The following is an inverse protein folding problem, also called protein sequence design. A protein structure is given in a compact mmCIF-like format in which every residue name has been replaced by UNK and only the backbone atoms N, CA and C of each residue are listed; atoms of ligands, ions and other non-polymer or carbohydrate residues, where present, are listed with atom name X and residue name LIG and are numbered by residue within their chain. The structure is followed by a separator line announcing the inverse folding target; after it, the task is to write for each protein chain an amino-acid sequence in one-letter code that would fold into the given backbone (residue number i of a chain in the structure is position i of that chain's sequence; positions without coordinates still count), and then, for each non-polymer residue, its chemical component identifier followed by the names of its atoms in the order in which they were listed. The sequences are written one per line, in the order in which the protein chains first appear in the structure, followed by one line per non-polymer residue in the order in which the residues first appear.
data_IF_771718043575
#
_entry.id   IF_771718043575
#
_cell.length_a   1.000
_cell.length_b   1.000
_cell.length_c   1.000
_cell.angle_alpha   90.00
_cell.angle_beta   90.00
_cell.angle_gamma   90.00
#
_symmetry.space_group_name_H-M   'P 1'
#
loop_
_entity.id
_entity.type
_entity.pdbx_description
1 polymer ?
#
# COMPACT_ATOMS: atom_id res chain seq x y z
N UNK A 1 -10.24 -61.13 -19.50
CA UNK A 1 -9.47 -60.29 -18.95
C UNK A 1 -10.46 -58.58 -19.36
N UNK A 2 -10.41 -58.54 -17.48
CA UNK A 2 -11.07 -56.94 -17.42
C UNK A 2 -10.10 -55.88 -18.31
N UNK A 3 -10.77 -54.62 -18.10
CA UNK A 3 -10.25 -53.34 -17.85
C UNK A 3 -10.34 -52.79 -17.00
N UNK A 4 -8.51 -52.69 -16.77
CA UNK A 4 -8.37 -51.87 -15.79
C UNK A 4 -8.70 -50.42 -15.69
N UNK A 5 -9.84 -49.92 -15.07
CA UNK A 5 -10.32 -48.55 -14.99
C UNK A 5 -9.21 -47.65 -14.27
N UNK A 6 -8.62 -47.33 -14.60
CA UNK A 6 -7.36 -46.22 -14.54
C UNK A 6 -8.20 -45.50 -13.61
N UNK A 7 -8.77 -44.94 -12.97
CA UNK A 7 -9.43 -43.43 -12.01
C UNK A 7 -7.93 -42.43 -11.93
N UNK A 8 -7.97 -41.76 -12.64
CA UNK A 8 -7.23 -40.24 -12.78
C UNK A 8 -7.90 -40.09 -11.40
N UNK A 9 -6.17 -39.89 -10.20
CA UNK A 9 -6.67 -39.29 -9.27
C UNK A 9 -6.65 -37.71 -9.55
N UNK A 10 -7.99 -36.59 -9.02
CA UNK A 10 -7.98 -35.43 -9.19
C UNK A 10 -6.99 -34.67 -8.65
N UNK A 11 -5.73 -34.52 -8.67
CA UNK A 11 -4.86 -33.21 -8.29
C UNK A 11 -5.74 -32.77 -7.70
N UNK A 12 -5.20 -32.70 -6.29
CA UNK A 12 -6.08 -31.35 -5.31
C UNK A 12 -5.32 -29.72 -6.03
N UNK A 13 -6.38 -29.21 -6.31
CA UNK A 13 -6.55 -27.83 -6.76
C UNK A 13 -6.27 -27.16 -5.34
N UNK A 14 -5.57 -27.22 -4.79
CA UNK A 14 -5.66 -26.43 -3.46
C UNK A 14 -4.72 -25.11 -3.65
N UNK A 15 -5.15 -24.17 -3.93
CA UNK A 15 -5.09 -22.35 -4.25
C UNK A 15 -3.55 -22.76 -3.41
N UNK A 16 -2.64 -22.54 -3.77
CA UNK A 16 -1.24 -22.38 -3.30
C UNK A 16 -1.33 -20.83 -2.55
N UNK A 17 -2.20 -20.06 -2.28
CA UNK A 17 -2.53 -18.62 -1.96
C UNK A 17 -3.51 -19.39 -0.76
N UNK A 18 -2.79 -18.07 0.29
CA UNK A 18 -3.89 -18.29 1.84
C UNK A 18 -5.05 -17.97 1.23
N UNK A 19 -6.04 -17.70 1.61
CA UNK A 19 -7.83 -17.77 1.78
C UNK A 19 -8.01 -15.88 1.46
N UNK A 20 -7.03 -15.14 2.45
CA UNK A 20 -6.85 -13.81 2.35
C UNK A 20 -5.32 -13.55 2.73
N UNK A 21 -5.25 -12.21 2.75
CA UNK A 21 -4.13 -11.23 2.58
C UNK A 21 -4.14 -9.85 2.64
N UNK A 22 -3.31 -9.63 3.48
CA UNK A 22 -3.53 -8.33 4.17
C UNK A 22 -2.40 -7.04 3.79
N UNK A 23 -2.70 -6.14 3.44
CA UNK A 23 -1.40 -5.13 2.89
C UNK A 23 -1.95 -4.00 3.73
N UNK A 24 -0.77 -2.99 4.15
CA UNK A 24 -1.23 -1.50 4.73
C UNK A 24 0.25 -0.64 3.63
N UNK A 25 -0.44 0.34 3.26
CA UNK A 25 0.32 1.36 2.45
C UNK A 25 0.36 2.82 3.26
N UNK A 26 1.61 3.08 3.41
CA UNK A 26 1.25 4.56 4.58
C UNK A 26 2.31 5.10 4.33
N UNK A 27 2.40 6.73 3.48
CA UNK A 27 3.34 7.53 3.70
C UNK A 27 3.22 8.38 5.26
N UNK A 28 4.71 8.55 6.04
CA UNK A 28 4.95 8.26 7.38
C UNK A 28 5.22 10.01 7.97
N UNK A 29 5.39 10.47 6.17
CA UNK A 29 5.91 11.93 6.32
C UNK A 29 7.10 12.33 7.22
N UNK A 30 7.61 11.66 7.31
CA UNK A 30 9.32 11.57 8.58
C UNK A 30 10.05 12.69 7.81
N UNK A 31 9.59 13.57 6.68
CA UNK A 31 10.67 14.98 6.44
C UNK A 31 10.15 16.29 7.59
N UNK A 32 8.53 15.52 8.31
CA UNK A 32 8.25 16.74 9.30
C UNK A 32 8.99 16.26 10.72
N UNK A 33 9.68 17.45 10.94
CA UNK A 33 10.67 17.05 12.04
C UNK A 33 9.79 17.25 13.61
N UNK A 34 8.64 18.05 13.56
CA UNK A 34 7.67 18.39 14.51
C UNK A 34 7.12 16.43 15.05
N UNK A 35 7.25 16.78 16.61
CA UNK A 35 6.87 15.27 17.01
C UNK A 35 7.27 13.72 16.53
N UNK A 36 8.37 14.26 15.35
CA UNK A 36 8.92 12.77 14.79
C UNK A 36 8.94 11.66 15.31
N UNK A 37 9.36 11.32 16.71
CA UNK A 37 9.34 10.07 17.25
C UNK A 37 8.05 9.68 17.92
N UNK A 38 7.67 10.55 18.28
CA UNK A 38 6.06 10.21 18.51
C UNK A 38 4.83 9.71 18.33
N UNK A 39 5.20 11.03 16.83
CA UNK A 39 3.92 10.37 15.40
C UNK A 39 4.64 8.92 14.92
N UNK A 40 5.90 8.44 14.67
CA UNK A 40 6.40 7.53 14.01
C UNK A 40 6.03 6.30 15.43
N UNK A 41 5.80 6.56 16.26
CA UNK A 41 5.52 5.66 17.28
C UNK A 41 3.73 5.05 17.62
N UNK A 42 3.33 6.41 16.89
CA UNK A 42 1.70 5.90 16.58
C UNK A 42 1.57 5.15 15.29
N UNK A 43 2.15 5.60 14.53
CA UNK A 43 2.70 4.41 13.72
C UNK A 43 2.39 2.93 13.37
N UNK A 44 3.71 3.06 14.19
CA UNK A 44 3.98 1.54 14.61
C UNK A 44 2.58 1.09 15.86
N UNK A 45 2.29 1.69 16.13
CA UNK A 45 1.01 1.07 16.99
C UNK A 45 -0.07 0.63 16.48
N UNK A 46 -0.37 1.20 15.17
CA UNK A 46 -1.62 1.44 14.62
C UNK A 46 -1.04 0.06 13.93
N UNK A 47 0.23 0.04 12.82
CA UNK A 47 0.85 -1.64 12.10
C UNK A 47 0.62 -2.61 12.96
N UNK A 48 1.12 -2.82 14.21
CA UNK A 48 0.70 -3.53 15.41
C UNK A 48 -0.56 -4.04 16.07
N UNK A 49 -1.66 -2.58 15.86
CA UNK A 49 -3.01 -3.01 15.88
C UNK A 49 -3.53 -3.63 14.63
N UNK A 50 -3.59 -3.57 13.69
CA UNK A 50 -3.53 -4.14 12.82
C UNK A 50 -3.30 -5.65 12.08
N UNK A 51 -1.86 -5.54 12.16
CA UNK A 51 -0.67 -6.54 12.25
C UNK A 51 -1.13 -7.16 10.73
N UNK A 52 -0.86 -6.17 9.44
CA UNK A 52 -1.05 -6.72 8.60
C UNK A 52 0.15 -8.02 7.94
N UNK A 53 0.24 -8.35 6.91
CA UNK A 53 0.91 -9.38 6.14
C UNK A 53 2.01 -8.56 5.30
N UNK A 54 1.41 -7.59 4.44
CA UNK A 54 2.47 -6.92 4.02
C UNK A 54 2.33 -5.37 4.45
N UNK A 55 3.46 -4.44 4.50
CA UNK A 55 3.72 -3.34 5.14
C UNK A 55 4.72 -2.46 4.19
N UNK A 56 4.01 -1.05 3.47
CA UNK A 56 4.70 -0.50 2.94
C UNK A 56 4.65 0.98 2.97
N UNK A 57 5.96 1.49 3.31
CA UNK A 57 5.92 3.08 3.89
C UNK A 57 6.79 3.60 3.21
N UNK A 58 6.42 4.98 3.27
CA UNK A 58 6.56 6.18 2.04
C UNK A 58 7.63 7.63 3.15
N UNK A 59 8.47 7.70 2.75
CA UNK A 59 8.68 9.13 3.42
C UNK A 59 9.90 8.39 4.53
N UNK A 60 10.61 7.60 4.98
CA UNK A 60 11.03 7.11 6.17
C UNK A 60 12.27 7.67 5.90
N UNK A 61 12.88 8.18 7.40
CA UNK A 61 14.01 8.61 7.74
C UNK A 61 14.90 7.60 8.68
N UNK A 62 16.02 7.72 8.88
CA UNK A 62 16.96 7.51 9.59
C UNK A 62 16.14 7.10 11.12
N UNK A 63 16.51 8.03 11.49
CA UNK A 63 15.88 8.11 12.78
C UNK A 63 14.29 7.33 13.23
N UNK A 64 13.65 6.74 12.25
CA UNK A 64 12.55 5.66 12.62
C UNK A 64 13.08 4.62 12.38
N UNK A 65 14.45 4.26 12.17
CA UNK A 65 15.34 3.14 12.16
C UNK A 65 15.57 2.63 13.52
N UNK A 66 15.31 2.95 14.45
CA UNK A 66 15.57 2.51 15.89
C UNK A 66 14.45 1.78 16.26
N UNK A 67 13.02 2.31 15.99
CA UNK A 67 12.25 2.13 16.07
C UNK A 67 11.48 0.50 15.39
N UNK A 68 11.37 0.79 14.16
CA UNK A 68 11.56 -0.48 13.26
C UNK A 68 12.19 -1.64 13.24
N UNK A 69 13.55 -1.34 13.39
CA UNK A 69 14.13 -2.46 14.11
C UNK A 69 13.66 -3.33 15.38
N UNK A 70 13.09 -2.33 16.37
CA UNK A 70 13.35 -2.85 17.62
C UNK A 70 11.63 -3.44 17.78
N UNK A 71 10.72 -3.20 16.75
CA UNK A 71 8.74 -3.17 17.03
C UNK A 71 8.89 -4.08 16.24
N UNK A 72 8.75 -3.88 14.50
CA UNK A 72 8.61 -4.18 13.42
C UNK A 72 9.59 -5.77 12.70
N UNK A 73 11.12 -5.69 13.20
CA UNK A 73 12.13 -6.61 12.47
C UNK A 73 11.47 -7.77 13.38
N UNK A 74 11.18 -7.76 14.27
CA UNK A 74 11.11 -9.01 15.23
C UNK A 74 9.94 -10.08 14.40
N UNK A 75 9.39 -9.31 13.97
CA UNK A 75 8.10 -9.89 13.00
C UNK A 75 7.80 -9.94 11.36
N UNK A 76 8.69 -9.02 11.26
CA UNK A 76 8.76 -9.01 9.86
C UNK A 76 9.86 -8.96 8.96
N UNK A 77 10.15 -9.39 7.65
CA UNK A 77 11.20 -9.19 6.90
C UNK A 77 11.53 -7.66 6.16
N UNK A 78 12.59 -7.18 6.70
CA UNK A 78 12.07 -5.18 6.56
C UNK A 78 13.51 -5.72 5.37
N UNK A 79 12.58 -4.62 4.23
CA UNK A 79 13.64 -4.57 2.99
C UNK A 79 13.72 -3.06 2.96
N UNK A 80 14.54 -2.84 3.15
CA UNK A 80 15.53 -0.97 2.67
C UNK A 80 16.54 -1.30 1.70
N UNK A 81 16.13 0.38 0.86
CA UNK A 81 16.64 1.01 -0.69
C UNK A 81 18.40 0.90 -0.25
N UNK A 82 18.89 0.78 -0.72
CA UNK A 82 20.32 0.23 -0.61
C UNK A 82 21.60 1.59 -0.56
N UNK A 83 20.58 2.96 -1.26
CA UNK A 83 20.77 4.15 -1.95
C UNK A 83 20.12 5.19 -0.71
N UNK A 84 21.52 5.85 0.03
CA UNK A 84 21.53 7.06 0.85
C UNK A 84 21.14 8.34 0.20
N UNK A 85 19.44 8.35 0.21
CA UNK A 85 18.33 9.81 -0.13
C UNK A 85 18.25 10.83 1.35
N UNK A 86 17.26 11.63 1.32
CA UNK A 86 17.25 12.28 2.49
C UNK A 86 15.98 11.48 2.88
N UNK A 87 14.80 10.88 2.10
CA UNK A 87 14.32 9.75 3.04
C UNK A 87 14.25 8.04 1.83
N UNK A 88 13.46 7.67 1.72
CA UNK A 88 13.44 6.17 1.10
C UNK A 88 12.12 5.55 1.32
N UNK A 89 11.64 4.69 0.62
CA UNK A 89 10.42 3.65 0.90
C UNK A 89 11.02 2.29 1.53
N UNK A 90 9.79 1.64 2.25
CA UNK A 90 10.76 -0.25 2.85
C UNK A 90 9.32 -0.86 2.22
N UNK A 91 9.59 -2.02 1.87
CA UNK A 91 8.97 -2.59 2.16
C UNK A 91 8.93 -4.11 2.79
N UNK A 92 8.13 -5.24 2.75
CA UNK A 92 8.13 -6.15 3.92
C UNK A 92 7.61 -6.89 2.41
N UNK A 93 7.91 -8.73 2.79
CA UNK A 93 7.03 -9.52 1.87
C UNK A 93 8.40 -11.02 1.81
N UNK A 94 6.91 -12.03 1.18
CA UNK A 94 7.11 -12.91 0.54
C UNK A 94 6.84 -13.90 -0.56
N UNK A 95 6.68 -12.35 -1.68
CA UNK A 95 6.87 -12.46 -2.99
C UNK A 95 6.76 -11.72 -3.95
N UNK A 96 6.21 -11.23 -5.20
CA UNK A 96 6.69 -9.72 -5.82
C UNK A 96 5.72 -8.65 -5.26
N UNK A 97 6.35 -7.53 -5.03
CA UNK A 97 5.74 -6.36 -4.74
C UNK A 97 6.62 -5.46 -4.82
N UNK A 98 6.11 -4.39 -5.32
CA UNK A 98 6.84 -2.85 -6.06
C UNK A 98 6.14 -2.22 -5.41
N UNK A 99 7.22 -1.13 -4.50
CA UNK A 99 6.13 -0.12 -3.12
C UNK A 99 6.95 0.67 -4.06
N UNK A 100 6.25 2.33 -4.29
CA UNK A 100 6.67 3.34 -5.00
C UNK A 100 6.42 4.75 -4.28
N UNK A 101 7.13 5.72 -4.43
CA UNK A 101 6.71 7.50 -4.01
C UNK A 101 7.31 7.51 -5.70
N UNK A 102 6.18 8.20 -6.12
CA UNK A 102 6.56 8.65 -7.72
C UNK A 102 6.86 10.00 -7.34
N UNK A 103 7.00 11.12 -8.31
CA UNK A 103 7.91 12.09 -8.48
C UNK A 103 6.49 13.32 -7.55
N UNK A 104 6.60 14.07 -6.82
CA UNK A 104 5.84 14.52 -5.92
C UNK A 104 5.64 16.26 -6.76
N UNK A 105 4.72 16.88 -6.01
CA UNK A 105 3.98 18.33 -6.57
C UNK A 105 3.32 18.47 -7.97
N UNK A 106 2.78 19.56 -7.84
CA UNK A 106 1.61 19.11 -9.00
C UNK A 106 2.19 19.59 -10.25
N UNK A 107 2.94 20.08 -10.37
CA UNK A 107 3.82 20.61 -12.16
C UNK A 107 5.00 19.23 -12.39
N UNK A 108 4.82 17.98 -11.25
CA UNK A 108 5.87 17.27 -12.09
C UNK A 108 4.60 16.03 -12.74
N UNK A 109 3.54 16.54 -13.35
CA UNK A 109 2.25 15.67 -13.80
C UNK A 109 2.89 15.03 -15.16
N UNK A 110 4.11 15.19 -15.92
CA UNK A 110 4.71 15.03 -16.92
C UNK A 110 5.92 13.27 -16.53
N UNK A 111 6.34 13.74 -15.35
CA UNK A 111 7.51 13.12 -14.98
C UNK A 111 6.46 11.66 -14.14
N UNK A 112 5.66 11.76 -13.35
CA UNK A 112 4.75 11.16 -12.49
C UNK A 112 3.95 9.42 -13.59
N UNK A 113 3.62 10.60 -15.00
CA UNK A 113 2.80 9.48 -15.90
C UNK A 113 3.60 8.48 -16.56
N UNK A 114 4.88 9.08 -16.80
CA UNK A 114 6.33 7.98 -16.98
C UNK A 114 6.20 7.13 -16.11
N UNK A 115 6.51 7.20 -14.73
CA UNK A 115 6.53 6.76 -14.08
C UNK A 115 6.08 5.80 -13.76
N UNK A 116 4.91 5.80 -13.49
CA UNK A 116 3.29 5.20 -13.94
C UNK A 116 3.09 4.19 -14.94
N UNK A 117 3.67 4.65 -15.70
CA UNK A 117 3.79 3.82 -17.18
C UNK A 117 5.10 2.41 -17.18
N UNK A 118 5.94 3.16 -16.50
CA UNK A 118 7.38 2.17 -16.74
C UNK A 118 6.39 1.20 -15.02
N UNK A 119 5.96 1.43 -14.12
CA UNK A 119 5.79 0.71 -13.18
C UNK A 119 4.42 -0.23 -13.51
N UNK A 120 3.69 -0.19 -14.04
CA UNK A 120 2.80 -0.96 -14.77
C UNK A 120 3.01 -1.49 -16.03
N UNK A 121 3.99 -1.28 -16.43
CA UNK A 121 4.58 -2.10 -17.24
C UNK A 121 5.67 -3.11 -17.25
N UNK A 122 6.08 -2.76 -15.60
CA UNK A 122 6.81 -3.90 -15.42
C UNK A 122 5.64 -5.24 -14.73
N UNK A 123 4.63 -4.30 -14.27
CA UNK A 123 3.76 -5.39 -13.49
C UNK A 123 2.87 -6.84 -14.40
N UNK A 124 2.96 -5.83 -16.13
CA UNK A 124 2.51 -6.38 -16.92
C UNK A 124 3.46 -7.94 -17.27
N UNK A 125 4.58 -7.38 -17.43
CA UNK A 125 6.08 -8.34 -17.64
C UNK A 125 6.03 -10.12 -16.50
N UNK A 126 5.04 -9.62 -15.31
CA UNK A 126 5.18 -10.14 -14.45
C UNK A 126 3.75 -11.24 -14.15
N UNK A 127 3.06 -11.23 -14.83
CA UNK A 127 1.63 -11.62 -14.97
C UNK A 127 1.48 -12.88 -15.35
N UNK A 128 1.97 -14.05 -14.27
CA UNK A 128 1.59 -15.11 -14.53
C UNK A 128 -0.48 -15.47 -13.91
N UNK A 129 -0.84 -16.44 -13.88
CA UNK A 129 -1.88 -16.84 -13.41
C UNK A 129 -1.72 -17.51 -11.47
N UNK A 130 -0.80 -17.73 -11.31
CA UNK A 130 -0.20 -17.73 -9.96
C UNK A 130 0.39 -17.11 -9.46
N UNK A 131 0.71 -15.86 -9.48
CA UNK A 131 1.49 -15.07 -9.00
C UNK A 131 0.70 -14.28 -8.71
N UNK A 132 0.19 -13.17 -7.35
CA UNK A 132 -0.47 -12.23 -6.81
C UNK A 132 1.14 -10.88 -7.20
N UNK A 133 0.45 -10.00 -7.82
CA UNK A 133 1.11 -8.42 -8.07
C UNK A 133 0.58 -7.72 -7.58
N UNK A 134 1.20 -6.76 -6.81
CA UNK A 134 0.92 -5.77 -6.50
C UNK A 134 1.87 -4.49 -6.01
N UNK A 135 1.41 -3.17 -6.56
CA UNK A 135 1.83 -2.52 -6.83
C UNK A 135 1.17 -1.20 -6.30
N UNK A 136 1.13 -0.38 -5.14
CA UNK A 136 1.27 0.65 -4.48
C UNK A 136 2.24 1.30 -4.00
N UNK A 137 1.83 2.80 -3.08
CA UNK A 137 2.53 3.56 -2.50
C UNK A 137 1.77 4.73 -2.39
N UNK A 138 2.22 6.00 -1.61
CA UNK A 138 2.12 7.01 -2.69
C UNK A 138 2.61 7.36 -3.88
N UNK A 139 1.01 7.94 -4.77
CA UNK A 139 1.49 7.76 -6.10
C UNK A 139 1.94 9.23 -6.28
N UNK A 140 1.39 9.82 -5.78
CA UNK A 140 1.27 11.18 -5.91
C UNK A 140 0.14 11.29 -7.27
N UNK A 141 -0.68 10.88 -7.52
CA UNK A 141 -1.32 10.52 -8.92
C UNK A 141 -2.84 11.13 -8.83
N UNK A 142 -3.08 11.78 -9.79
CA UNK A 142 -4.06 12.71 -9.90
C UNK A 142 -5.11 11.59 -10.40
N UNK A 143 -6.68 11.55 -10.46
CA UNK A 143 -7.30 10.70 -11.21
C UNK A 143 -7.47 11.10 -12.85
N UNK A 144 -7.17 11.95 -13.24
CA UNK A 144 -6.89 12.54 -14.61
C UNK A 144 -5.31 12.13 -15.22
N UNK A 145 -4.69 11.69 -14.78
CA UNK A 145 -2.90 11.55 -14.91
C UNK A 145 -3.43 9.77 -14.78
N UNK A 146 -4.09 8.88 -14.51
CA UNK A 146 -4.06 7.66 -14.17
C UNK A 146 -4.62 7.04 -15.70
N UNK A 147 -3.98 6.64 -16.89
CA UNK A 147 -3.64 5.92 -18.02
C UNK A 147 -5.39 5.06 -17.78
N UNK A 148 -5.95 4.35 -19.11
CA UNK A 148 -6.54 3.39 -19.41
C UNK A 148 -6.28 2.27 -18.91
N UNK A 149 -6.36 1.53 -17.66
CA UNK A 149 -6.03 0.26 -16.87
C UNK A 149 -5.92 -1.04 -18.27
N UNK A 150 -5.51 -2.24 -18.05
CA UNK A 150 -5.68 -3.33 -18.76
C UNK A 150 -6.58 -3.81 -17.70
N UNK A 151 -7.93 -4.59 -18.31
CA UNK A 151 -8.95 -5.33 -17.14
C UNK A 151 -8.48 -6.69 -16.35
N UNK A 152 -6.86 -6.84 -16.26
CA UNK A 152 -6.00 -7.79 -15.45
C UNK A 152 -6.21 -7.13 -14.24
N UNK A 153 -5.53 -5.57 -14.25
CA UNK A 153 -5.01 -4.55 -13.54
C UNK A 153 -6.16 -3.81 -12.84
N UNK A 154 -6.27 -4.17 -11.38
CA UNK A 154 -7.52 -3.51 -10.94
C UNK A 154 -6.69 -2.52 -10.18
N UNK A 155 -7.45 -1.15 -9.62
CA UNK A 155 -7.53 -0.32 -8.61
C UNK A 155 -8.08 -0.77 -7.42
N UNK A 156 -7.66 -0.79 -6.35
CA UNK A 156 -8.08 -1.41 -5.02
C UNK A 156 -9.37 -0.44 -4.20
N UNK A 157 -9.20 0.09 -4.81
CA UNK A 157 -10.24 1.17 -4.16
C UNK A 157 -11.72 0.55 -5.06
N UNK A 158 -11.23 0.95 -6.18
CA UNK A 158 -12.76 1.03 -7.51
C UNK A 158 -13.13 -0.31 -7.15
N UNK A 159 -12.21 -1.36 -7.09
CA UNK A 159 -12.70 -2.68 -6.34
C UNK A 159 -13.12 -2.74 -5.89
N UNK A 160 -12.95 -2.32 -4.13
CA UNK A 160 -13.82 -2.40 -3.57
C UNK A 160 -15.17 -1.59 -2.96
N UNK A 161 -15.33 -1.22 -4.11
CA UNK A 161 -16.65 -0.87 -4.16
C UNK A 161 -16.79 1.07 -4.10
N UNK A 162 -15.68 1.42 -4.11
CA UNK A 162 -15.06 3.11 -4.82
C UNK A 162 -16.08 4.01 -3.28
N UNK A 163 -16.04 3.60 -1.51
CA UNK A 163 -16.54 4.38 -0.94
C UNK A 163 -16.17 5.63 -1.15
N UNK A 164 -17.45 6.59 -1.35
CA UNK A 164 -16.47 7.80 -0.91
C UNK A 164 -15.82 8.61 0.19
N UNK A 165 -16.17 7.52 1.48
CA UNK A 165 -15.59 8.02 2.64
C UNK A 165 -14.15 7.39 2.89
N UNK A 166 -13.95 7.11 2.24
CA UNK A 166 -12.45 6.15 2.27
C UNK A 166 -11.53 6.43 0.82
N UNK A 167 -12.16 7.76 0.16
CA UNK A 167 -11.61 8.19 -1.04
C UNK A 167 -10.57 8.32 -0.73
N UNK A 168 -10.42 9.98 0.11
CA UNK A 168 -9.50 10.63 0.05
C UNK A 168 -8.09 10.15 1.32
N UNK A 169 -6.82 10.13 0.75
CA UNK A 169 -6.14 9.26 1.96
C UNK A 169 -4.78 10.75 1.99
N UNK A 170 -5.22 11.89 0.98
CA UNK A 170 -4.23 12.88 1.32
C UNK A 170 -5.44 13.79 2.06
N UNK A 171 -6.29 14.67 2.85
CA UNK A 171 -7.42 15.28 3.27
C UNK A 171 -7.15 16.26 4.16
N UNK A 172 -7.21 17.35 3.22
CA UNK A 172 -6.53 18.56 4.12
C UNK A 172 -8.08 19.06 5.05
N UNK A 173 -8.97 18.79 5.00
CA UNK A 173 -10.78 18.77 5.10
C UNK A 173 -10.46 18.15 7.07
N UNK A 174 -9.88 16.97 6.67
CA UNK A 174 -10.11 16.26 8.06
C UNK A 174 -8.59 16.56 8.58
N UNK A 175 -7.33 16.05 7.99
CA UNK A 175 -6.43 16.10 8.59
C UNK A 175 -5.81 17.87 8.74
N UNK A 176 -5.03 18.01 9.52
CA UNK A 176 -4.40 19.33 10.45
C UNK A 176 -2.97 19.66 9.90
N UNK A 177 -2.21 18.58 10.12
CA UNK A 177 -0.36 18.39 9.95
C UNK A 177 -0.39 19.30 9.45
N UNK A 178 -1.02 20.17 8.08
CA UNK A 178 -0.41 20.94 6.95
C UNK A 178 -0.83 22.17 6.71
N UNK A 179 -0.80 22.83 8.15
CA UNK A 179 -2.12 24.10 8.32
C UNK A 179 -2.00 25.37 7.24
N UNK A 180 -0.92 25.25 6.37
CA UNK A 180 -0.65 26.31 5.07
C UNK A 180 -1.19 25.81 3.83
N UNK A 181 -2.13 24.70 3.82
CA UNK A 181 -2.26 24.34 2.76
C UNK A 181 -3.98 24.50 2.73
N UNK A 182 -4.66 24.77 1.87
CA UNK A 182 -6.12 25.40 1.67
C UNK A 182 -6.91 23.65 2.38
N UNK A 183 -7.41 24.54 3.13
CA UNK A 183 -8.45 23.23 3.85
C UNK A 183 -9.66 22.28 2.87
N UNK A 184 -10.04 23.06 1.57
CA UNK A 184 -10.51 22.68 0.46
C UNK A 184 -9.58 21.51 -0.30
N UNK A 185 -8.43 21.30 -0.19
CA UNK A 185 -7.43 20.44 -1.19
C UNK A 185 -7.96 19.16 -0.44
N UNK A 186 -8.14 17.94 -1.47
CA UNK A 186 -8.31 16.41 -0.92
C UNK A 186 -7.87 15.64 -2.23
N UNK A 187 -6.69 15.07 -1.67
CA UNK A 187 -6.14 13.78 -3.05
C UNK A 187 -6.46 12.70 -2.61
N UNK A 188 -6.38 11.85 -3.77
CA UNK A 188 -5.87 9.97 -3.27
C UNK A 188 -4.47 9.77 -4.30
N UNK A 189 -3.97 10.56 -3.12
CA UNK A 189 -2.14 10.06 -3.56
C UNK A 189 -2.21 8.58 -3.70
N UNK A 190 -2.16 8.35 -2.34
CA UNK A 190 -2.34 6.74 -1.69
C UNK A 190 -3.05 5.69 -2.80
N UNK A 191 -2.44 4.49 -3.24
CA UNK A 191 -3.03 4.23 -3.87
C UNK A 191 -2.69 2.16 -4.50
N UNK A 192 -3.43 1.30 -4.40
CA UNK A 192 -2.99 0.41 -4.28
C UNK A 192 -3.60 -0.28 -6.17
N UNK A 193 -2.41 -0.89 -6.86
CA UNK A 193 -3.19 -1.71 -8.07
C UNK A 193 -2.65 -2.95 -7.39
N UNK A 194 -3.84 -3.88 -8.13
CA UNK A 194 -3.28 -5.68 -8.24
C UNK A 194 -3.61 -6.47 -9.35
N UNK A 195 -3.11 -7.36 -9.22
CA UNK A 195 -3.85 -8.24 -10.61
C UNK A 195 -2.99 -9.94 -10.04
N UNK A 196 -3.76 -10.74 -9.89
CA UNK A 196 -4.21 -12.25 -9.46
C UNK A 196 -4.97 -12.91 -9.09
N UNK A 197 -4.90 -13.87 -8.20
CA UNK A 197 -5.87 -14.88 -8.32
C UNK A 197 -7.45 -14.37 -7.04
N UNK A 198 -7.07 -13.26 -6.30
CA UNK A 198 -8.04 -12.71 -5.32
C UNK A 198 -8.99 -12.09 -6.20
N UNK A 199 -10.45 -12.50 -6.11
CA UNK A 199 -11.65 -11.68 -6.64
C UNK A 199 -12.01 -10.36 -6.18
N UNK A 200 -11.64 -10.57 -4.43
CA UNK A 200 -12.73 -9.41 -4.09
C UNK A 200 -11.84 -9.03 -2.90
N UNK A 201 -11.57 -7.29 -2.62
CA UNK A 201 -10.80 -6.53 -1.82
C UNK A 201 -12.08 -5.76 -1.03
N UNK A 202 -11.65 -5.90 0.24
CA UNK A 202 -11.80 -4.89 1.14
C UNK A 202 -11.30 -3.78 1.31
N UNK A 203 -11.39 -2.32 1.22
CA UNK A 203 -10.80 -0.82 1.51
C UNK A 203 -10.89 -0.56 2.43
N UNK A 204 -10.27 0.14 3.18
CA UNK A 204 -10.69 1.12 4.05
C UNK A 204 -9.35 2.00 4.44
N UNK A 205 -9.34 2.87 5.68
CA UNK A 205 -8.30 3.40 6.27
C UNK A 205 -8.08 3.67 7.17
N UNK A 206 -7.12 3.99 7.86
CA UNK A 206 -6.35 3.58 8.97
C UNK A 206 -5.47 5.54 9.37
N UNK A 207 -5.00 5.21 10.64
CA UNK A 207 -4.51 6.66 11.23
C UNK A 207 -5.11 7.91 11.11
N UNK A 208 -6.36 7.63 11.07
CA UNK A 208 -7.59 8.80 11.02
C UNK A 208 -7.64 9.17 12.38
N UNK A 209 -7.14 9.16 12.99
CA UNK A 209 -7.46 9.94 14.86
C UNK A 209 -6.17 10.34 14.71
N UNK A 210 -6.24 11.45 15.91
CA UNK A 210 -5.39 12.23 16.49
C UNK A 210 -4.50 11.67 17.55
N UNK A 211 -3.23 11.27 17.70
CA UNK A 211 -2.27 11.32 18.72
C UNK A 211 -2.91 11.65 19.94
N UNK A 212 -2.88 10.66 21.23
CA UNK A 212 -2.89 11.35 22.85
C UNK A 212 -2.24 12.14 22.76
N UNK A 213 -2.22 13.38 23.76
CA UNK A 213 -1.96 14.26 24.40
C UNK A 213 -1.45 15.29 23.50
N UNK A 214 -1.53 14.55 21.57
CA UNK A 214 -1.12 15.74 20.90
C UNK A 214 -1.93 16.40 19.99
N UNK A 215 -1.62 17.55 19.63
CA UNK A 215 -2.67 18.26 18.31
C UNK A 215 -2.57 17.78 17.00
N UNK A 216 -1.76 16.57 16.94
CA UNK A 216 -0.90 16.18 15.22
C UNK A 216 -2.09 14.58 15.28
N UNK A 217 -2.19 14.45 13.86
CA UNK A 217 -2.28 13.06 13.46
C UNK A 217 -1.20 12.34 13.19
N UNK A 218 -0.87 11.07 12.99
CA UNK A 218 0.61 10.05 12.84
C UNK A 218 0.69 10.71 11.45
N UNK A 219 0.41 10.84 10.14
CA UNK A 219 1.06 11.74 9.32
C UNK A 219 0.05 12.79 8.72
N UNK A 220 0.44 13.32 8.06
CA UNK A 220 -0.40 14.16 7.10
C UNK A 220 -1.40 13.17 6.19
N UNK A 221 -1.10 11.89 5.38
CA UNK A 221 -1.69 11.16 4.90
C UNK A 221 -2.06 10.09 5.95
N UNK A 222 -3.47 9.73 5.65
CA UNK A 222 -4.63 8.49 6.13
C UNK A 222 -3.71 6.88 5.76
N UNK A 223 -3.50 5.95 5.90
CA UNK A 223 -2.99 4.48 5.83
C UNK A 223 -4.08 3.86 5.13
N UNK A 224 -3.41 3.34 3.88
CA UNK A 224 -4.37 2.55 3.17
C UNK A 224 -4.60 1.05 3.45
N UNK A 225 -5.75 0.17 4.08
CA UNK A 225 -5.39 -0.96 4.59
C UNK A 225 -6.38 -1.57 3.25
N UNK A 226 -6.39 -2.89 2.61
CA UNK A 226 -6.77 -3.65 1.92
C UNK A 226 -6.92 -5.04 2.55
N UNK A 227 -7.72 -5.95 2.21
CA UNK A 227 -7.79 -7.07 2.65
C UNK A 227 -8.17 -7.80 1.23
N UNK A 228 -7.14 -8.30 0.57
CA UNK A 228 -7.30 -9.38 -0.51
C UNK A 228 -8.31 -10.94 -0.26
N UNK A 229 -9.57 -11.02 -0.68
CA UNK A 229 -9.72 -12.41 -0.64
C UNK A 229 -11.00 -13.33 -1.80
N UNK A 230 -10.72 -14.55 -1.84
CA UNK A 230 -12.04 -15.34 -2.61
C UNK A 230 -12.84 -15.80 -1.67
N UNK A 231 -14.24 -15.92 -2.14
CA UNK A 231 -14.83 -16.50 -1.06
C UNK A 231 -14.92 -18.14 -1.66
N UNK A 232 -14.16 -18.71 -2.37
CA UNK A 232 -14.38 -19.89 -2.55
C UNK A 232 -13.06 -21.33 -2.21
N UNK A 233 -12.43 -20.71 -1.26
CA UNK A 233 -11.54 -21.90 -0.45
C UNK A 233 -12.40 -22.45 1.23
#
# INVERSE_FOLDING_TARGET
MEAENVKEKAVSTDSIFPDSITLVTYNVDGLESDNLKQRFQSVIDILITIKPDIILLQEVVDAHMDLIEKELAPHYHVIVPKYTTTYYTVTFVSKIIINSHLESLKDKSRQRKEQLTECLQKMERNLDQNTLVIFGGDLNIREYEVPKLRPEIKDAWIAGGSNEDTKYTWDCQKNRNKPHIPRSVRCRFDRIYFSGPYKRVDFSLAGNQTIPNKRCFPSDHFAVLCKFWDPTN
#
